data_IF_240201207005
#
_entry.id   IF_240201207005
#
_cell.length_a   1.000
_cell.length_b   1.000
_cell.length_c   1.000
_cell.angle_alpha   90.00
_cell.angle_beta   90.00
_cell.angle_gamma   90.00
#
_symmetry.space_group_name_H-M   'P 1'
#
loop_
_entity.id
_entity.type
_entity.pdbx_description
1 polymer ?
#
# COMPACT_ATOMS: atom_id res chain seq x y z
N UNK A 1 40.74 -5.59 -0.72
CA UNK A 1 41.16 -4.63 1.27
C UNK A 1 41.15 -5.58 2.11
N UNK A 2 40.08 -6.12 2.54
CA UNK A 2 40.06 -6.50 3.98
C UNK A 2 40.42 -8.14 3.80
N UNK A 3 40.01 -8.59 2.83
CA UNK A 3 40.25 -9.83 2.45
C UNK A 3 42.02 -9.89 2.17
N UNK A 4 42.39 -9.51 1.17
CA UNK A 4 44.32 -9.08 1.37
C UNK A 4 44.73 -8.80 2.49
N UNK A 5 44.04 -7.85 3.25
CA UNK A 5 44.80 -7.47 4.93
C UNK A 5 44.28 -8.68 5.65
N UNK A 6 43.49 -9.89 5.30
CA UNK A 6 43.51 -10.90 6.35
C UNK A 6 44.63 -12.04 5.97
N UNK A 7 44.83 -11.86 4.61
CA UNK A 7 45.48 -13.14 4.07
C UNK A 7 46.73 -12.78 4.54
N UNK A 8 47.42 -11.58 3.90
CA UNK A 8 48.70 -11.03 4.72
C UNK A 8 49.18 -10.65 5.94
N UNK A 9 47.97 -11.05 7.00
CA UNK A 9 48.16 -11.07 8.24
C UNK A 9 48.38 -12.75 8.26
N UNK A 10 47.73 -13.51 8.42
CA UNK A 10 47.43 -15.00 8.45
C UNK A 10 48.87 -15.79 8.38
N UNK A 11 49.35 -15.06 6.43
CA UNK A 11 50.24 -16.22 6.09
C UNK A 11 51.84 -15.11 6.55
N UNK A 12 52.07 -13.68 6.40
CA UNK A 12 53.12 -13.60 6.88
C UNK A 12 53.29 -12.21 8.48
N UNK A 13 52.03 -12.84 8.95
CA UNK A 13 51.59 -12.22 10.42
C UNK A 13 52.63 -10.70 10.45
N UNK A 14 51.89 -9.99 9.47
CA UNK A 14 51.72 -8.59 9.26
C UNK A 14 51.01 -7.72 8.58
N UNK A 15 50.67 -6.51 8.78
CA UNK A 15 49.73 -5.97 7.63
C UNK A 15 50.68 -4.64 6.89
N UNK A 16 50.48 -4.31 5.46
CA UNK A 16 50.93 -3.47 5.16
C UNK A 16 50.39 -2.17 5.39
N UNK A 17 51.10 -0.68 5.25
CA UNK A 17 50.59 0.56 5.66
C UNK A 17 49.43 0.62 5.35
N UNK A 18 48.83 0.63 3.72
CA UNK A 18 47.70 0.69 3.29
C UNK A 18 46.32 -0.01 3.36
N UNK A 19 46.19 -1.01 3.68
CA UNK A 19 45.45 -1.84 4.39
C UNK A 19 44.70 -1.78 5.85
N UNK A 20 43.29 -1.29 6.11
CA UNK A 20 43.02 -1.28 7.05
C UNK A 20 43.04 -2.13 8.16
N UNK A 21 43.06 -1.63 9.25
CA UNK A 21 43.50 -2.23 10.87
C UNK A 21 42.45 -3.19 11.68
N UNK A 22 41.74 -3.83 11.57
CA UNK A 22 40.61 -4.46 12.45
C UNK A 22 40.99 -4.80 13.54
N UNK A 23 42.62 -5.30 14.01
CA UNK A 23 43.44 -5.04 16.08
C UNK A 23 44.24 -4.27 15.85
N UNK A 24 44.54 -3.36 17.05
CA UNK A 24 45.94 -2.74 17.01
C UNK A 24 46.67 -3.18 17.35
N UNK A 25 47.05 -4.49 17.73
CA UNK A 25 47.94 -4.92 18.13
C UNK A 25 48.58 -5.63 17.27
N UNK A 26 48.15 -5.56 15.89
CA UNK A 26 48.70 -6.03 14.37
C UNK A 26 50.37 -5.22 14.06
N UNK A 27 51.09 -6.06 14.12
CA UNK A 27 52.62 -5.08 13.09
C UNK A 27 51.85 -4.60 11.73
N UNK A 28 52.66 -3.43 11.53
CA UNK A 28 52.98 -2.86 10.44
C UNK A 28 54.17 -3.91 9.84
N UNK A 29 54.25 -4.39 8.55
CA UNK A 29 54.99 -4.96 7.58
C UNK A 29 56.69 -4.09 7.47
N UNK A 30 57.69 -4.51 7.86
CA UNK A 30 59.03 -3.86 7.45
C UNK A 30 59.60 -4.37 6.57
N UNK A 31 60.44 -4.25 5.96
CA UNK A 31 61.35 -4.58 4.65
C UNK A 31 61.96 -5.96 5.01
N UNK A 32 61.83 -6.68 6.04
CA UNK A 32 62.26 -8.17 6.34
C UNK A 32 61.05 -8.94 5.79
N UNK A 33 59.72 -8.31 5.62
CA UNK A 33 58.94 -9.38 5.14
C UNK A 33 58.05 -8.79 3.71
N UNK A 34 59.29 -8.05 3.51
CA UNK A 34 58.84 -7.53 1.75
C UNK A 34 58.45 -8.90 0.73
N UNK A 35 59.42 -9.85 0.91
CA UNK A 35 59.51 -10.88 -0.27
C UNK A 35 58.41 -11.74 0.06
N UNK A 36 57.40 -11.57 0.89
CA UNK A 36 56.43 -12.22 1.54
C UNK A 36 54.83 -11.58 0.99
N UNK A 37 54.99 -10.46 1.60
CA UNK A 37 53.95 -9.39 0.97
C UNK A 37 53.85 -9.63 -0.18
N UNK A 38 54.91 -9.01 -0.90
CA UNK A 38 55.20 -9.00 -2.48
C UNK A 38 54.59 -10.28 -2.94
N UNK A 39 54.58 -11.56 -2.47
CA UNK A 39 54.62 -13.30 -2.88
C UNK A 39 52.61 -12.77 -3.03
N UNK A 40 52.45 -12.70 -1.58
CA UNK A 40 50.89 -12.64 -1.22
C UNK A 40 50.23 -12.02 -2.79
N UNK A 41 50.57 -10.38 -2.57
CA UNK A 41 50.03 -9.29 -3.84
C UNK A 41 50.13 -9.78 -5.54
N UNK A 42 50.85 -10.40 -5.45
CA UNK A 42 51.12 -11.05 -7.09
C UNK A 42 50.05 -12.35 -7.64
N UNK A 43 50.46 -13.09 -5.97
CA UNK A 43 49.39 -14.82 -6.29
C UNK A 43 48.00 -13.47 -6.46
N UNK A 44 47.50 -13.17 -5.16
CA UNK A 44 46.07 -12.36 -5.06
C UNK A 44 45.65 -11.50 -6.48
N UNK A 45 46.40 -10.80 -7.22
CA UNK A 45 46.35 -9.76 -8.71
C UNK A 45 46.08 -10.74 -9.81
N UNK A 46 46.63 -11.65 -9.59
CA UNK A 46 47.45 -12.12 -11.27
C UNK A 46 46.85 -13.67 -11.23
N UNK A 47 46.97 -14.66 -10.69
CA UNK A 47 46.37 -15.98 -10.21
C UNK A 47 45.36 -16.24 -9.45
N UNK A 48 44.33 -15.88 -9.50
CA UNK A 48 43.19 -16.37 -8.80
C UNK A 48 43.40 -18.04 -8.23
N UNK A 49 44.33 -17.63 -7.21
CA UNK A 49 44.10 -19.41 -7.28
C UNK A 49 43.02 -19.64 -6.00
N UNK A 50 42.44 -20.63 -6.65
CA UNK A 50 40.80 -21.31 -6.03
C UNK A 50 41.10 -20.80 -4.14
N UNK A 51 42.37 -21.17 -3.72
CA UNK A 51 42.79 -21.44 -2.38
C UNK A 51 42.56 -20.24 -1.78
N UNK A 52 42.61 -19.00 -2.35
CA UNK A 52 43.03 -17.70 -1.42
C UNK A 52 41.67 -16.94 -1.87
N UNK A 53 40.53 -17.45 -2.70
CA UNK A 53 39.39 -16.82 -3.17
C UNK A 53 38.76 -16.52 -2.06
N UNK A 54 38.94 -14.79 -2.10
CA UNK A 54 37.17 -14.23 -0.92
C UNK A 54 36.27 -14.14 -1.78
N UNK A 55 35.34 -14.76 -1.12
CA UNK A 55 33.70 -14.57 -1.48
C UNK A 55 33.53 -12.94 -1.52
N UNK A 56 33.83 -12.10 -2.50
CA UNK A 56 33.54 -10.71 -2.10
C UNK A 56 32.12 -10.12 -2.71
N UNK A 57 31.01 -10.75 -2.05
CA UNK A 57 29.57 -10.05 -3.01
C UNK A 57 29.18 -8.94 -2.42
N UNK A 58 28.78 -8.25 -4.03
CA UNK A 58 28.24 -6.53 -4.32
C UNK A 58 27.54 -6.20 -3.08
N UNK A 59 27.94 -5.32 -2.90
CA UNK A 59 27.09 -4.39 -1.77
C UNK A 59 26.27 -4.10 -2.55
N UNK A 60 25.33 -3.39 -1.56
CA UNK A 60 23.82 -3.16 -2.15
C UNK A 60 23.52 -1.94 -2.70
N UNK A 61 24.31 -0.97 -2.26
CA UNK A 61 24.78 0.43 -2.67
C UNK A 61 25.91 0.46 -3.18
N UNK A 62 26.00 1.20 -4.17
CA UNK A 62 27.16 2.02 -5.17
C UNK A 62 26.54 2.87 -5.50
N UNK A 63 27.90 3.35 -5.57
CA UNK A 63 27.88 4.93 -6.12
C UNK A 63 29.03 5.06 -7.08
N UNK A 64 28.67 4.66 -8.51
CA UNK A 64 29.60 4.70 -9.69
C UNK A 64 29.56 6.28 -10.31
N UNK A 65 31.03 6.31 -10.70
CA UNK A 65 31.26 7.53 -11.47
C UNK A 65 31.92 7.55 -13.17
N UNK A 66 30.99 8.02 -13.48
CA UNK A 66 32.13 7.81 -15.05
C UNK A 66 33.19 8.57 -15.50
N UNK A 67 34.31 8.38 -15.63
CA UNK A 67 35.46 9.35 -15.74
C UNK A 67 35.18 9.59 -17.11
N UNK A 68 35.70 11.39 -17.45
CA UNK A 68 36.19 11.19 -18.64
C UNK A 68 37.44 12.01 -18.75
N UNK A 69 38.56 11.79 -19.36
CA UNK A 69 39.76 12.72 -19.30
C UNK A 69 40.58 13.42 -20.34
N UNK A 70 40.46 14.69 -19.90
CA UNK A 70 40.86 15.84 -21.05
C UNK A 70 42.15 16.32 -20.58
N UNK A 71 43.38 16.64 -21.37
CA UNK A 71 44.53 16.99 -20.93
C UNK A 71 45.05 18.22 -22.26
N UNK A 72 45.25 19.28 -22.04
CA UNK A 72 45.43 20.75 -22.49
C UNK A 72 47.06 21.22 -22.10
N UNK A 73 47.53 21.59 -22.93
CA UNK A 73 48.89 22.46 -22.07
C UNK A 73 48.31 24.41 -21.51
N UNK A 74 49.07 23.94 -20.46
CA UNK A 74 48.67 25.24 -19.69
C UNK A 74 48.91 26.24 -20.48
N UNK A 75 48.48 27.43 -20.11
CA UNK A 75 48.68 28.57 -21.22
C UNK A 75 49.51 29.11 -20.51
N UNK A 76 51.04 30.34 -21.28
CA UNK A 76 51.64 31.22 -20.82
C UNK A 76 51.22 32.44 -19.91
N UNK A 77 50.06 32.49 -20.18
CA UNK A 77 49.34 33.85 -19.01
C UNK A 77 48.82 33.20 -17.48
N UNK A 78 48.88 32.14 -17.90
CA UNK A 78 48.02 31.49 -16.51
C UNK A 78 49.78 31.46 -15.58
N UNK A 79 50.47 30.77 -16.44
CA UNK A 79 52.05 30.45 -15.88
C UNK A 79 52.66 31.62 -15.28
N UNK A 80 52.74 32.64 -16.52
CA UNK A 80 53.06 34.01 -15.44
C UNK A 80 52.21 34.54 -14.66
N UNK A 81 51.21 34.58 -13.94
CA UNK A 81 50.54 35.10 -13.43
C UNK A 81 50.89 34.12 -11.85
N UNK A 82 51.05 32.56 -11.79
CA UNK A 82 51.55 32.10 -11.08
C UNK A 82 52.79 32.43 -10.64
N UNK A 83 53.51 32.69 -11.39
CA UNK A 83 55.45 32.72 -11.27
C UNK A 83 54.81 34.10 -10.32
N UNK A 84 54.34 35.26 -10.55
CA UNK A 84 54.16 36.59 -9.54
C UNK A 84 54.19 36.28 -8.46
N UNK A 85 53.12 35.30 -8.31
CA UNK A 85 52.03 35.07 -7.13
C UNK A 85 53.43 34.15 -6.11
N UNK A 86 54.09 33.75 -6.67
CA UNK A 86 55.30 32.73 -5.66
C UNK A 86 56.23 33.74 -5.13
N UNK A 87 56.22 33.76 -3.49
CA UNK A 87 57.62 34.39 -3.13
C UNK A 87 58.35 33.57 -2.78
N UNK A 88 59.20 32.70 -4.34
CA UNK A 88 60.49 32.75 -4.31
C UNK A 88 61.38 32.84 -4.46
N UNK A 89 62.71 32.82 -4.41
CA UNK A 89 63.79 33.47 -4.43
C UNK A 89 64.71 33.15 -5.44
N UNK A 90 64.28 32.87 -6.80
CA UNK A 90 64.98 32.02 -7.86
C UNK A 90 65.19 32.82 -9.43
N UNK A 91 66.20 32.88 -9.39
CA UNK A 91 66.68 33.72 -10.81
C UNK A 91 65.33 33.17 -12.07
N UNK A 92 64.58 34.28 -12.66
CA UNK A 92 63.85 34.11 -13.58
C UNK A 92 63.42 33.04 -14.58
N UNK A 93 65.02 33.10 -15.19
CA UNK A 93 64.68 31.49 -16.71
C UNK A 93 64.51 30.63 -15.97
N UNK A 94 65.53 30.21 -15.01
CA UNK A 94 65.47 28.95 -14.15
C UNK A 94 64.12 28.52 -13.36
N UNK A 95 63.18 29.75 -13.22
CA UNK A 95 61.87 29.50 -12.56
C UNK A 95 61.14 28.88 -13.56
N UNK A 96 60.76 29.69 -14.54
CA UNK A 96 60.05 29.45 -15.89
C UNK A 96 60.29 27.72 -16.14
N UNK A 97 61.32 27.55 -16.45
CA UNK A 97 61.59 26.35 -16.91
C UNK A 97 61.00 25.11 -15.79
N UNK A 98 61.40 25.28 -14.61
CA UNK A 98 61.25 24.02 -13.54
C UNK A 98 59.80 24.38 -12.98
N UNK A 99 58.97 25.65 -13.29
CA UNK A 99 57.40 25.50 -13.05
C UNK A 99 56.68 24.60 -14.42
N UNK A 100 57.32 25.13 -15.75
CA UNK A 100 56.67 23.86 -17.18
C UNK A 100 56.89 22.62 -16.80
N UNK A 101 57.97 22.47 -15.90
CA UNK A 101 57.88 20.72 -16.43
C UNK A 101 57.63 19.87 -14.85
N UNK A 102 57.24 20.86 -13.75
CA UNK A 102 56.90 20.34 -12.92
C UNK A 102 55.46 20.26 -12.63
N UNK A 103 54.98 21.62 -12.94
CA UNK A 103 53.53 21.47 -12.65
C UNK A 103 52.75 21.20 -13.36
N UNK A 104 51.72 20.19 -12.83
CA UNK A 104 50.20 19.79 -13.14
C UNK A 104 49.02 20.57 -12.46
N UNK A 105 48.21 20.37 -13.25
CA UNK A 105 47.35 21.16 -13.30
C UNK A 105 45.58 20.38 -13.42
N UNK A 106 45.34 19.74 -12.60
CA UNK A 106 44.35 18.69 -12.02
C UNK A 106 42.92 19.68 -11.52
N UNK A 107 41.84 19.74 -12.53
CA UNK A 107 40.07 20.11 -12.75
C UNK A 107 39.58 18.91 -12.87
N UNK A 108 39.15 18.61 -11.43
CA UNK A 108 38.02 17.20 -11.07
C UNK A 108 36.74 18.26 -10.87
N UNK A 109 35.28 18.24 -11.75
CA UNK A 109 34.17 18.35 -11.83
C UNK A 109 33.53 17.80 -12.20
N UNK A 110 32.34 17.97 -11.84
CA UNK A 110 31.01 16.92 -12.14
C UNK A 110 30.39 17.29 -13.53
N UNK A 111 30.67 16.60 -14.74
CA UNK A 111 29.86 16.90 -15.95
C UNK A 111 28.64 17.38 -15.86
N UNK A 112 27.67 16.41 -15.20
CA UNK A 112 26.12 16.89 -15.04
C UNK A 112 26.00 17.21 -13.41
N UNK A 113 24.79 17.77 -13.65
CA UNK A 113 24.73 18.42 -12.48
C UNK A 113 23.23 17.54 -11.56
N UNK A 114 22.58 16.22 -12.33
CA UNK A 114 21.51 15.45 -11.41
C UNK A 114 22.07 13.93 -12.49
N UNK A 115 22.40 12.89 -11.16
CA UNK A 115 22.60 11.12 -11.56
C UNK A 115 21.43 10.75 -11.47
N UNK A 116 21.35 9.92 -12.15
CA UNK A 116 20.19 8.45 -12.07
C UNK A 116 20.26 7.68 -11.26
N UNK A 117 19.59 7.54 -9.84
CA UNK A 117 19.32 6.60 -9.49
C UNK A 117 18.74 5.26 -10.15
N UNK A 118 19.12 3.79 -10.41
CA UNK A 118 19.15 2.65 -10.42
C UNK A 118 18.84 2.27 -9.15
N UNK A 119 17.50 1.58 -9.09
CA UNK A 119 17.06 0.52 -7.74
C UNK A 119 16.52 -0.50 -8.65
N UNK A 120 17.26 -1.42 -8.11
CA UNK A 120 16.83 -3.12 -8.31
C UNK A 120 15.72 -3.41 -7.68
N UNK A 121 14.56 -3.47 -7.86
CA UNK A 121 13.51 -3.92 -7.13
C UNK A 121 12.64 -5.58 -7.63
N UNK A 122 12.15 -6.29 -6.21
CA UNK A 122 11.89 -7.70 -6.79
C UNK A 122 10.70 -7.71 -7.92
N UNK A 123 11.15 -8.73 -8.80
CA UNK A 123 10.18 -8.40 -10.18
C UNK A 123 8.92 -9.40 -10.00
N UNK A 124 8.54 -10.23 -8.81
CA UNK A 124 7.65 -10.77 -7.84
C UNK A 124 7.34 -10.24 -6.83
N UNK A 125 6.40 -9.41 -6.15
CA UNK A 125 6.36 -9.21 -4.59
C UNK A 125 5.11 -10.56 -3.85
N UNK A 126 5.80 -10.37 -2.45
CA UNK A 126 4.95 -11.34 -1.57
C UNK A 126 3.31 -11.42 -2.20
N UNK A 127 2.43 -10.82 -2.97
CA UNK A 127 1.15 -10.59 -3.31
C UNK A 127 1.13 -11.68 -4.24
N UNK A 128 1.48 -11.85 -5.19
CA UNK A 128 1.61 -13.28 -5.87
C UNK A 128 2.04 -14.43 -5.08
N UNK A 129 3.22 -14.94 -4.06
CA UNK A 129 3.45 -15.66 -3.35
C UNK A 129 2.09 -15.84 -2.24
N UNK A 130 1.07 -15.13 -1.98
CA UNK A 130 0.04 -15.52 -1.30
C UNK A 130 -1.15 -16.00 -1.98
N UNK A 131 -1.03 -15.83 -3.34
CA UNK A 131 -1.40 -16.72 -4.37
C UNK A 131 -1.85 -18.01 -4.28
N UNK A 132 -0.33 -18.36 -3.98
CA UNK A 132 0.04 -19.57 -4.17
C UNK A 132 0.48 -20.34 -2.94
N UNK A 133 0.07 -19.49 -1.62
CA UNK A 133 0.14 -20.19 -0.68
C UNK A 133 -1.12 -20.65 0.11
N UNK A 134 -1.93 -19.85 -0.24
CA UNK A 134 -3.37 -20.82 0.16
C UNK A 134 -3.62 -22.17 -0.63
N UNK A 135 -2.76 -22.40 -1.72
CA UNK A 135 -2.92 -23.34 -2.37
C UNK A 135 -2.22 -24.99 -1.93
N UNK A 136 -3.46 -25.57 -1.22
CA UNK A 136 -2.88 -26.93 -1.06
C UNK A 136 -4.60 -27.83 -1.00
N UNK A 137 -5.32 -27.26 -1.94
CA UNK A 137 -5.92 -28.62 -2.25
C UNK A 137 -6.28 -28.37 -4.18
N UNK A 138 -5.94 -29.80 -4.87
CA UNK A 138 -6.24 -30.64 -5.48
C UNK A 138 -6.99 -29.93 -6.97
N UNK A 139 -7.04 -28.72 -7.01
CA UNK A 139 -7.39 -27.95 -8.34
C UNK A 139 -6.87 -27.35 -9.19
N UNK A 140 -5.64 -27.58 -9.77
CA UNK A 140 -4.64 -26.67 -10.31
C UNK A 140 -4.64 -25.75 -11.70
N UNK A 141 -5.79 -26.66 -12.47
CA UNK A 141 -6.22 -25.96 -13.95
C UNK A 141 -6.56 -24.95 -13.94
N UNK A 142 -7.79 -24.66 -12.75
CA UNK A 142 -8.75 -23.67 -13.06
C UNK A 142 -8.62 -22.36 -12.67
N UNK A 143 -7.29 -22.66 -11.96
CA UNK A 143 -7.32 -21.57 -10.59
C UNK A 143 -6.60 -20.25 -11.20
N UNK A 144 -5.11 -21.01 -12.11
CA UNK A 144 -4.12 -20.29 -13.01
C UNK A 144 -4.74 -19.53 -13.89
N UNK A 145 -5.85 -19.49 -15.12
CA UNK A 145 -6.70 -18.87 -15.68
C UNK A 145 -7.49 -17.91 -14.88
N UNK A 146 -8.24 -18.38 -13.37
CA UNK A 146 -9.20 -17.37 -12.84
C UNK A 146 -7.89 -16.13 -11.81
N UNK A 147 -6.75 -16.36 -11.62
CA UNK A 147 -5.74 -15.44 -11.03
C UNK A 147 -5.26 -14.52 -12.12
N UNK A 148 -4.55 -14.91 -13.27
CA UNK A 148 -4.22 -14.17 -14.61
C UNK A 148 -5.61 -13.07 -14.96
N UNK A 149 -6.85 -13.40 -15.03
CA UNK A 149 -8.44 -12.94 -15.45
C UNK A 149 -8.07 -11.85 -14.15
N UNK A 150 -8.14 -12.03 -13.08
CA UNK A 150 -8.20 -11.05 -11.90
C UNK A 150 -7.41 -9.80 -12.24
N UNK A 151 -6.37 -10.47 -12.08
CA UNK A 151 -5.19 -9.17 -12.12
C UNK A 151 -5.48 -8.20 -13.39
N UNK A 152 -6.16 -8.84 -14.68
CA UNK A 152 -6.42 -7.98 -15.70
C UNK A 152 -7.62 -7.39 -15.99
N UNK A 153 -8.60 -7.66 -15.16
CA UNK A 153 -9.83 -6.83 -15.17
C UNK A 153 -10.98 -6.94 -14.14
N UNK A 154 -9.90 -6.18 -12.83
CA UNK A 154 -10.52 -5.82 -11.84
C UNK A 154 -11.09 -4.70 -11.96
N UNK A 155 -11.25 -3.70 -12.79
CA UNK A 155 -12.12 -2.57 -13.05
C UNK A 155 -13.43 -2.77 -13.76
N UNK A 156 -13.34 -3.66 -14.58
CA UNK A 156 -14.88 -4.37 -15.15
C UNK A 156 -15.42 -5.24 -14.49
N UNK A 157 -14.86 -5.56 -13.65
CA UNK A 157 -15.32 -6.99 -12.40
C UNK A 157 -16.28 -5.66 -10.96
N UNK A 158 -15.78 -4.67 -10.93
CA UNK A 158 -16.26 -3.74 -10.01
C UNK A 158 -17.63 -3.43 -10.70
N UNK A 159 -17.69 -3.48 -11.71
CA UNK A 159 -18.61 -2.42 -11.90
C UNK A 159 -20.36 -3.20 -12.23
N UNK A 160 -19.43 -4.72 -12.87
CA UNK A 160 -20.74 -5.66 -12.53
C UNK A 160 -21.05 -5.71 -11.59
N UNK A 161 -20.02 -6.19 -10.40
CA UNK A 161 -20.69 -6.09 -8.87
C UNK A 161 -21.55 -5.03 -8.41
N UNK A 162 -21.01 -4.12 -8.50
CA UNK A 162 -21.82 -2.87 -8.22
C UNK A 162 -23.21 -2.62 -8.33
N UNK A 163 -23.29 -3.04 -9.49
CA UNK A 163 -25.04 -3.35 -10.22
C UNK A 163 -25.84 -4.26 -9.40
N UNK A 164 -25.15 -5.28 -9.05
CA UNK A 164 -25.70 -6.47 -8.70
C UNK A 164 -26.09 -6.41 -7.62
N UNK A 165 -25.14 -5.62 -6.29
CA UNK A 165 -25.44 -5.17 -5.27
C UNK A 165 -26.66 -3.83 -4.63
N UNK A 166 -26.63 -3.14 -6.01
CA UNK A 166 -27.60 -2.41 -5.51
C UNK A 166 -29.35 -3.00 -6.08
N UNK A 167 -28.99 -4.15 -6.87
CA UNK A 167 -30.40 -4.61 -7.15
C UNK A 167 -30.79 -6.16 -5.73
N UNK A 168 -29.69 -6.62 -5.01
CA UNK A 168 -29.95 -6.93 -4.02
C UNK A 168 -30.55 -6.07 -3.51
N UNK A 169 -30.17 -4.87 -2.49
CA UNK A 169 -30.59 -3.87 -1.92
C UNK A 169 -32.47 -3.58 -2.26
N UNK A 170 -32.41 -3.64 -3.18
CA UNK A 170 -34.02 -3.41 -4.11
C UNK A 170 -34.95 -4.32 -3.55
N UNK A 171 -34.33 -5.72 -3.75
CA UNK A 171 -35.57 -6.72 -3.24
C UNK A 171 -35.09 -6.91 -2.10
N UNK A 172 -34.43 -6.86 -1.09
CA UNK A 172 -34.45 -7.09 0.04
C UNK A 172 -35.96 -5.39 0.41
N UNK A 173 -35.48 -4.53 0.20
CA UNK A 173 -36.54 -3.63 0.27
C UNK A 173 -38.05 -3.73 -0.24
N UNK A 174 -37.69 -4.70 -1.62
CA UNK A 174 -39.20 -4.88 -1.97
C UNK A 174 -40.15 -5.95 -0.69
N UNK A 175 -39.02 -6.86 -0.60
CA UNK A 175 -39.32 -8.18 0.33
C UNK A 175 -40.04 -7.83 1.38
N UNK A 176 -39.04 -6.92 2.45
CA UNK A 176 -39.13 -6.39 3.52
C UNK A 176 -40.76 -5.25 3.87
N UNK A 177 -40.95 -4.56 2.90
CA UNK A 177 -41.82 -3.13 3.01
C UNK A 177 -42.76 -3.98 2.77
N UNK A 178 -43.67 -4.30 1.75
CA UNK A 178 -44.40 -4.76 0.96
C UNK A 178 -45.35 -5.79 2.06
N UNK A 179 -45.07 -6.81 2.54
CA UNK A 179 -45.34 -7.60 3.31
C UNK A 179 -45.76 -6.89 4.83
N UNK A 180 -45.24 -6.09 5.21
CA UNK A 180 -45.86 -5.14 6.62
C UNK A 180 -46.31 -4.21 6.37
N UNK A 181 -46.52 -3.53 5.15
CA UNK A 181 -47.95 -2.69 4.88
C UNK A 181 -49.11 -3.76 4.98
N UNK A 182 -49.16 -4.31 3.82
CA UNK A 182 -49.92 -5.19 3.65
C UNK A 182 -50.68 -5.95 4.68
N UNK A 183 -49.79 -6.06 5.55
CA UNK A 183 -50.03 -7.05 7.33
C UNK A 183 -51.39 -5.66 8.05
N UNK A 184 -50.01 -4.79 8.19
CA UNK A 184 -50.80 -3.14 8.38
C UNK A 184 -52.53 -3.08 8.60
N UNK A 185 -52.02 -3.00 6.98
CA UNK A 185 -53.69 -2.33 6.35
C UNK A 185 -54.90 -4.19 6.19
N UNK A 186 -54.55 -5.11 6.44
CA UNK A 186 -55.29 -5.83 6.40
C UNK A 186 -55.52 -5.79 8.36
N UNK A 187 -54.91 -5.79 9.04
CA UNK A 187 -55.49 -5.18 10.55
C UNK A 187 -55.61 -4.06 10.94
N UNK A 188 -55.63 -3.25 10.20
CA UNK A 188 -56.63 -2.04 10.18
C UNK A 188 -58.25 -2.12 9.77
N UNK A 189 -58.47 -2.96 8.46
CA UNK A 189 -59.65 -3.51 8.04
C UNK A 189 -60.70 -4.33 8.72
N UNK A 190 -59.61 -5.55 9.29
CA UNK A 190 -60.03 -6.81 10.62
C UNK A 190 -61.01 -5.44 11.77
N UNK A 191 -59.60 -4.41 12.44
CA UNK A 191 -60.67 -3.55 13.39
C UNK A 191 -61.74 -2.68 13.14
N UNK A 192 -61.79 -2.36 11.36
CA UNK A 192 -62.97 -1.94 10.32
C UNK A 192 -64.31 -2.15 11.12
N UNK A 193 -64.37 -3.49 10.77
CA UNK A 193 -65.41 -4.47 10.58
C UNK A 193 -65.59 -5.07 11.79
N UNK A 194 -65.07 -5.42 12.79
CA UNK A 194 -65.31 -5.41 14.09
C UNK A 194 -65.35 -4.45 15.20
N UNK A 195 -65.45 -3.08 14.69
CA UNK A 195 -65.68 -1.59 15.27
C UNK A 195 -67.63 -1.66 14.94
N UNK A 196 -67.42 -1.96 13.05
CA UNK A 196 -68.59 -1.79 12.97
C UNK A 196 -70.08 -2.75 13.04
N UNK A 197 -69.45 -4.03 13.37
CA UNK A 197 -70.18 -5.30 14.01
C UNK A 197 -70.26 -5.06 15.50
N UNK A 198 -69.85 -4.39 16.22
CA UNK A 198 -70.10 -3.82 17.78
C UNK A 198 -71.31 -2.89 17.57
N UNK A 199 -71.27 -2.21 16.91
CA UNK A 199 -72.25 -0.65 16.98
C UNK A 199 -73.32 -1.00 16.47
N UNK A 200 -74.03 -2.18 15.60
CA UNK A 200 -74.60 -2.64 14.91
C UNK A 200 -75.88 -3.68 16.14
N UNK A 201 -74.80 -4.59 16.70
CA UNK A 201 -75.15 -5.71 17.63
C UNK A 201 -75.65 -4.78 18.82
N UNK A 202 -75.26 -3.91 19.32
CA UNK A 202 -75.47 -2.50 20.49
C UNK A 202 -76.54 -1.57 19.86
N UNK A 203 -76.70 -1.92 18.50
CA UNK A 203 -78.65 -0.72 17.77
C UNK A 203 -79.40 -1.88 18.16
N UNK A 204 -78.88 -3.10 17.76
CA UNK A 204 -80.52 -3.87 17.98
C UNK A 204 -80.80 -5.00 19.36
N UNK A 205 -80.15 -4.33 20.42
CA UNK A 205 -80.07 -4.53 21.49
C UNK A 205 -81.03 -3.40 22.49
N UNK A 206 -80.57 -1.99 22.01
CA UNK A 206 -81.32 -1.04 22.28
C UNK A 206 -82.28 -1.01 21.54
N UNK A 207 -83.04 -1.37 20.47
CA UNK A 207 -84.27 -1.31 19.80
C UNK A 207 -84.86 -2.91 20.42
N UNK A 208 -84.17 -3.85 20.89
CA UNK A 208 -84.93 -4.71 21.85
C UNK A 208 -85.45 -4.36 23.11
N UNK A 209 -84.87 -3.56 24.04
CA UNK A 209 -85.11 -2.71 25.29
C UNK A 209 -86.51 -1.91 24.71
N UNK A 210 -86.51 -1.12 23.54
CA UNK A 210 -87.10 -0.35 23.20
C UNK A 210 -88.56 -0.97 23.42
N UNK A 211 -88.48 -1.75 22.54
CA UNK A 211 -89.53 -2.75 21.96
C UNK A 211 -90.29 -3.25 23.39
N UNK A 212 -89.27 -4.13 24.03
CA UNK A 212 -89.84 -4.51 25.58
C UNK A 212 -90.71 -3.34 26.67
N UNK A 213 -90.09 -1.88 26.80
CA UNK A 213 -90.56 -0.68 27.20
C UNK A 213 -91.87 -0.44 26.66
N UNK A 214 -92.20 -0.46 25.38
CA UNK A 214 -93.93 -0.19 25.07
C UNK A 214 -95.00 -1.72 25.29
N UNK A 215 -94.45 -2.42 25.31
CA UNK A 215 -95.13 -3.49 25.91
C UNK A 215 -95.45 -3.14 27.30
N UNK A 216 -94.83 -3.04 28.18
CA UNK A 216 -94.83 -2.77 29.68
C UNK A 216 -95.70 -1.63 30.05
N UNK A 217 -95.56 -0.50 28.87
CA UNK A 217 -96.26 0.89 28.69
C UNK A 217 -97.49 0.57 28.32
N UNK A 218 -97.71 -0.88 27.11
CA UNK A 218 -99.68 -0.96 27.45
C UNK A 218 -100.11 -1.88 27.91
N UNK A 219 -99.79 -3.02 29.12
CA UNK A 219 -99.91 -3.50 29.90
C UNK A 219 -100.48 -2.73 31.23
N UNK A 220 -100.04 -1.39 31.26
CA UNK A 220 -100.31 -0.34 32.34
C UNK A 220 -101.61 0.14 32.10
N UNK A 221 -101.99 0.20 30.83
CA UNK A 221 -103.17 1.08 30.65
C UNK A 221 -104.87 0.53 29.85
N UNK A 222 -104.94 -0.71 30.75
CA UNK A 222 -106.27 -1.46 30.43
C UNK A 222 -106.92 -0.97 31.50
N UNK A 223 -107.65 -0.44 31.95
CA UNK A 223 -108.44 -0.07 33.13
C UNK A 223 -108.96 1.25 33.13
N UNK A 224 -109.68 1.73 32.04
CA UNK A 224 -110.73 2.77 32.18
C UNK A 224 -111.35 2.87 30.94
N UNK A 225 -112.32 2.15 30.46
CA UNK A 225 -113.37 2.44 29.21
C UNK A 225 -114.91 3.04 29.69
N UNK A 226 -114.91 4.57 29.54
CA UNK A 226 -116.26 4.55 29.08
C UNK A 226 -116.54 5.70 27.97
N UNK A 227 -117.73 5.05 27.49
CA UNK A 227 -117.89 5.91 25.60
C UNK A 227 -119.06 6.20 26.12
N UNK A 228 -118.90 7.74 25.45
CA UNK A 228 -119.88 8.35 25.66
C UNK A 228 -120.51 9.18 23.97
N UNK A 229 -121.48 8.94 23.51
CA UNK A 229 -122.67 9.58 23.09
C UNK A 229 -122.31 10.49 21.69
N UNK A 230 -122.30 10.01 20.45
CA UNK A 230 -122.82 11.26 19.39
C UNK A 230 -124.02 11.97 19.34
N UNK A 231 -123.85 13.09 18.69
CA UNK A 231 -125.04 13.38 18.04
C UNK A 231 -125.36 13.35 16.12
N UNK A 232 -126.33 13.63 15.44
CA UNK A 232 -126.30 13.34 14.55
C UNK A 232 -127.06 15.16 14.01
N UNK A 233 -127.33 15.45 12.64
CA UNK A 233 -128.26 16.73 12.14
C UNK A 233 -127.10 17.37 11.59
N UNK A 234 -126.78 18.30 10.49
CA UNK A 234 -127.90 18.51 9.43
C UNK A 234 -127.05 18.39 7.45
#
# INVERSE_FOLDING_TARGET
>A
MECEASITEAECGCRALHMPKLNEDVRICDQRDSECYERIKFQTEYFGDESLLCECLPACYEIGYETELSSAPVRNLFMFFFILLSNDMVPDEQRRLYVRNNTAILHVYLKDTSFRSFTKTEFIGFTEFLCKKFFTIEIWHVFIIICVFKANTGGLLGLFLGFSVLSVMEIIYFVSMRPYCLTKKEKQLARKARKIKKNFLQANLNQGNHNEQIKNAWVGNKKSRKIGVLPYVE
#
